data_IF_918667299169
#
_entry.id   IF_918667299169
#
_cell.length_a   1.000
_cell.length_b   1.000
_cell.length_c   1.000
_cell.angle_alpha   90.00
_cell.angle_beta   90.00
_cell.angle_gamma   90.00
#
_symmetry.space_group_name_H-M   'P 1'
#
loop_
_entity.id
_entity.type
_entity.pdbx_description
1 polymer ?
#
# COMPACT_ATOMS: atom_id res chain seq x y z
N UNK A 1 -27.01 -8.25 20.56
CA UNK A 1 -24.78 -8.58 20.69
C UNK A 1 -24.86 -8.32 19.33
N UNK A 2 -25.23 -9.60 18.39
CA UNK A 2 -24.34 -9.67 16.86
C UNK A 2 -25.28 -8.38 16.25
N UNK A 3 -26.19 -7.47 16.22
CA UNK A 3 -26.24 -6.32 15.39
C UNK A 3 -25.21 -5.28 15.70
N UNK A 4 -25.43 -5.03 17.00
CA UNK A 4 -23.72 -3.93 17.45
C UNK A 4 -22.91 -4.21 17.06
N UNK A 5 -22.45 -5.56 16.67
CA UNK A 5 -21.19 -6.05 16.53
C UNK A 5 -21.39 -5.74 14.89
N UNK A 6 -22.29 -6.18 14.03
CA UNK A 6 -22.21 -5.68 12.98
C UNK A 6 -22.28 -4.32 12.31
N UNK A 7 -22.93 -3.61 13.13
CA UNK A 7 -22.73 -1.80 13.30
C UNK A 7 -21.57 -1.48 13.24
N UNK A 8 -20.65 -2.43 14.34
CA UNK A 8 -19.13 -1.44 14.55
C UNK A 8 -18.16 -1.83 12.98
N UNK A 9 -18.18 -3.34 12.96
CA UNK A 9 -17.40 -3.93 11.38
C UNK A 9 -17.95 -2.83 10.10
N UNK A 10 -19.03 -2.86 9.95
CA UNK A 10 -19.44 -1.42 9.12
C UNK A 10 -19.22 -0.40 9.33
N UNK A 11 -19.33 0.26 10.43
CA UNK A 11 -18.71 1.58 11.24
C UNK A 11 -17.08 1.70 10.17
N UNK A 12 -16.46 0.36 10.52
CA UNK A 12 -15.08 0.81 10.47
C UNK A 12 -14.52 0.74 8.81
N UNK A 13 -15.07 -0.32 8.28
CA UNK A 13 -14.98 -0.48 6.72
C UNK A 13 -15.32 0.91 6.16
N UNK A 14 -16.25 1.76 6.65
CA UNK A 14 -16.54 2.81 6.14
C UNK A 14 -14.86 3.99 6.52
N UNK A 15 -14.88 4.04 7.61
CA UNK A 15 -13.65 4.87 8.09
C UNK A 15 -12.25 4.44 7.18
N UNK A 16 -11.98 3.28 7.54
CA UNK A 16 -10.36 2.72 6.34
C UNK A 16 -10.47 3.36 5.38
N UNK A 17 -12.17 3.27 4.37
CA UNK A 17 -12.54 3.77 3.20
C UNK A 17 -12.28 5.33 2.88
N UNK A 18 -13.00 6.04 3.70
CA UNK A 18 -12.55 7.17 3.73
C UNK A 18 -10.95 7.80 3.62
N UNK A 19 -10.97 7.65 4.81
CA UNK A 19 -9.49 7.57 5.38
C UNK A 19 -7.68 7.56 3.90
N UNK A 20 -8.25 6.17 3.03
CA UNK A 20 -7.93 5.90 2.32
C UNK A 20 -8.20 6.93 1.19
N UNK A 21 -9.21 7.34 0.66
CA UNK A 21 -10.39 8.30 -0.21
C UNK A 21 -9.08 9.25 0.08
N UNK A 22 -9.17 9.94 1.07
CA UNK A 22 -8.92 11.45 1.48
C UNK A 22 -7.10 11.20 1.07
N UNK A 23 -6.43 10.29 1.10
CA UNK A 23 -4.97 10.31 0.76
C UNK A 23 -4.77 10.42 -1.08
N UNK A 24 -5.47 9.68 -0.86
CA UNK A 24 -5.81 9.97 -2.73
C UNK A 24 -6.01 10.61 -2.96
N UNK A 25 -6.88 11.78 -2.83
CA UNK A 25 -7.54 13.50 -3.37
C UNK A 25 -6.43 13.97 -2.58
N UNK A 26 -5.89 13.70 -1.43
CA UNK A 26 -4.70 15.17 -1.26
C UNK A 26 -3.59 15.00 -2.33
N UNK A 27 -3.20 13.72 -2.23
CA UNK A 27 -2.15 13.38 -3.62
C UNK A 27 -2.42 14.48 -4.89
N UNK A 28 -3.62 13.85 -5.61
CA UNK A 28 -3.86 14.40 -6.57
C UNK A 28 -4.15 16.14 -6.75
N UNK A 29 -4.36 16.62 -5.82
CA UNK A 29 -4.53 18.24 -5.19
C UNK A 29 -3.44 18.41 -5.45
N UNK A 30 -2.25 18.14 -4.22
CA UNK A 30 -1.06 18.76 -5.06
C UNK A 30 -0.11 18.18 -6.22
N UNK A 31 -0.51 18.20 -7.34
CA UNK A 31 0.41 18.21 -8.39
C UNK A 31 1.39 19.30 -8.96
N UNK A 32 2.43 18.52 -9.30
CA UNK A 32 3.67 19.15 -10.20
C UNK A 32 4.15 18.76 -11.03
N UNK A 33 4.86 19.60 -12.53
CA UNK A 33 5.89 18.79 -13.26
C UNK A 33 7.09 17.98 -12.85
N UNK A 34 7.34 17.43 -13.47
CA UNK A 34 9.08 17.35 -13.23
C UNK A 34 9.62 18.46 -13.29
N UNK A 35 9.74 19.03 -14.00
CA UNK A 35 10.42 20.22 -14.30
C UNK A 35 10.43 21.31 -13.03
N UNK A 36 9.48 22.17 -12.44
CA UNK A 36 8.95 22.40 -11.85
C UNK A 36 9.54 21.51 -10.46
N UNK A 37 9.63 20.24 -10.04
CA UNK A 37 10.41 19.54 -9.44
C UNK A 37 11.68 19.52 -9.24
N UNK A 38 12.18 19.77 -10.16
CA UNK A 38 13.67 20.14 -10.21
C UNK A 38 13.91 21.31 -9.96
N UNK A 39 13.29 22.56 -10.38
CA UNK A 39 13.19 24.23 -10.41
C UNK A 39 13.34 24.44 -8.76
N UNK A 40 12.07 23.60 -7.88
CA UNK A 40 11.50 24.03 -6.80
C UNK A 40 11.86 23.04 -5.83
N UNK A 41 12.92 22.26 -5.90
CA UNK A 41 13.32 21.05 -4.76
C UNK A 41 13.02 21.26 -3.61
N UNK A 42 13.25 22.37 -3.31
CA UNK A 42 13.79 22.56 -1.48
C UNK A 42 11.78 23.02 -1.33
N UNK A 43 11.21 23.54 -1.79
CA UNK A 43 9.73 23.98 -1.27
C UNK A 43 8.63 22.87 -1.53
N UNK A 44 9.54 22.02 -2.72
CA UNK A 44 8.71 20.38 -2.42
C UNK A 44 9.05 19.57 -1.14
N UNK A 45 10.02 19.88 -0.90
CA UNK A 45 10.47 18.70 0.40
C UNK A 45 9.56 19.57 1.50
N UNK A 46 9.52 21.07 1.72
CA UNK A 46 8.34 21.74 2.50
C UNK A 46 7.05 20.98 2.43
N UNK A 47 6.50 21.02 1.20
CA UNK A 47 5.18 20.68 0.83
C UNK A 47 4.94 18.95 1.34
N UNK A 48 6.21 18.18 0.76
CA UNK A 48 6.09 16.61 1.03
C UNK A 48 5.82 16.39 2.73
N UNK A 49 6.26 17.62 3.18
CA UNK A 49 6.11 17.21 5.25
C UNK A 49 4.92 17.78 5.16
N UNK A 50 3.54 18.08 4.84
CA UNK A 50 2.14 18.65 4.96
C UNK A 50 1.54 17.72 4.47
N UNK A 51 1.85 17.53 2.77
CA UNK A 51 0.71 16.70 2.18
C UNK A 51 1.47 15.83 1.20
N UNK A 52 1.13 14.40 0.33
CA UNK A 52 1.92 13.68 -0.26
C UNK A 52 1.53 14.91 -1.47
N UNK A 53 2.74 15.19 -2.84
CA UNK A 53 3.04 15.60 -3.86
C UNK A 53 3.06 14.76 -4.96
N UNK A 54 2.56 14.94 -5.86
CA UNK A 54 2.09 13.93 -7.27
C UNK A 54 3.36 14.70 -8.01
N UNK A 55 4.41 14.04 -8.62
CA UNK A 55 5.47 14.53 -9.62
C UNK A 55 4.83 13.88 -11.07
N UNK A 56 4.06 14.72 -12.00
CA UNK A 56 3.88 14.54 -13.42
C UNK A 56 5.02 14.75 -14.49
N UNK A 57 4.97 13.95 -15.49
CA UNK A 57 5.98 14.00 -16.22
C UNK A 57 5.05 13.93 -17.95
N UNK A 58 5.04 14.79 -18.79
CA UNK A 58 3.99 14.97 -19.75
C UNK A 58 2.98 14.57 -19.60
N UNK A 59 1.72 15.15 -18.30
CA UNK A 59 0.88 14.95 -17.84
C UNK A 59 0.68 13.45 -17.09
N UNK A 60 1.57 12.70 -16.99
CA UNK A 60 1.42 11.28 -16.73
C UNK A 60 1.94 11.45 -15.30
N UNK A 61 1.05 11.10 -14.48
CA UNK A 61 1.98 11.07 -13.09
C UNK A 61 3.55 9.59 -12.94
N UNK A 62 4.31 9.83 -12.45
CA UNK A 62 5.74 9.38 -12.37
C UNK A 62 6.44 9.05 -11.17
N UNK A 63 5.79 9.85 -10.00
CA UNK A 63 6.16 9.66 -8.31
C UNK A 63 5.31 10.58 -7.83
N UNK A 64 5.32 10.40 -6.27
CA UNK A 64 4.71 10.83 -4.95
C UNK A 64 5.78 11.38 -4.28
N UNK A 65 6.09 12.54 -3.58
CA UNK A 65 6.61 12.12 -2.59
C UNK A 65 5.97 12.63 -1.17
N UNK A 66 6.29 11.72 -0.05
CA UNK A 66 5.80 11.91 1.19
C UNK A 66 7.12 12.13 1.79
N UNK A 67 6.51 12.78 3.26
CA UNK A 67 7.02 12.95 4.63
C UNK A 67 7.97 11.06 5.06
N UNK A 68 8.88 11.28 5.36
CA UNK A 68 9.20 9.88 6.15
C UNK A 68 8.41 9.41 7.22
N UNK A 69 7.84 10.17 8.15
CA UNK A 69 6.67 9.44 8.80
C UNK A 69 5.77 9.04 7.82
N UNK A 70 5.06 9.68 6.90
CA UNK A 70 3.78 9.29 6.07
C UNK A 70 4.29 7.72 5.37
N UNK A 71 5.70 7.82 5.17
CA UNK A 71 5.86 6.52 4.62
C UNK A 71 6.16 5.13 5.41
N UNK A 72 6.94 5.31 6.55
CA UNK A 72 7.29 4.38 7.96
C UNK A 72 5.97 4.45 7.93
N UNK A 73 4.46 5.41 8.68
CA UNK A 73 2.77 4.54 8.46
C UNK A 73 2.46 3.81 7.89
N UNK A 74 2.82 4.19 6.19
CA UNK A 74 2.12 3.24 4.95
C UNK A 74 2.93 2.04 5.12
N UNK A 75 3.99 1.68 5.50
CA UNK A 75 5.36 0.41 5.55
C UNK A 75 4.39 -0.39 6.70
N UNK A 76 4.20 0.49 8.04
CA UNK A 76 4.01 -0.29 9.15
C UNK A 76 2.66 -1.00 8.76
N UNK A 77 1.27 -0.15 7.55
CA UNK A 77 0.35 -0.11 7.74
C UNK A 77 0.28 -2.10 6.94
N UNK A 78 1.09 -1.48 5.74
CA UNK A 78 1.02 -2.82 4.87
C UNK A 78 1.71 -3.88 5.34
N UNK A 79 2.29 -3.71 6.11
CA UNK A 79 2.59 -5.06 7.01
C UNK A 79 1.61 -5.69 8.23
N UNK A 80 1.18 -4.90 8.93
CA UNK A 80 0.02 -5.24 9.04
C UNK A 80 -1.20 -6.45 8.85
N UNK A 81 -1.78 -5.77 7.21
CA UNK A 81 -1.99 -6.01 6.23
C UNK A 81 -1.80 -7.44 5.68
N UNK A 82 -0.34 -7.61 5.89
CA UNK A 82 0.11 -9.42 4.98
C UNK A 82 0.16 -9.89 6.28
N UNK A 83 0.35 -9.69 7.37
CA UNK A 83 -0.04 -10.48 8.92
C UNK A 83 -1.25 -10.89 9.04
N UNK A 84 -2.22 -10.16 8.82
CA UNK A 84 -3.81 -10.35 8.55
C UNK A 84 -4.12 -11.28 7.88
N UNK A 85 -3.20 -11.13 6.70
CA UNK A 85 -3.88 -11.95 5.40
C UNK A 85 -3.14 -13.26 5.42
N UNK A 86 -2.16 -13.00 6.17
CA UNK A 86 -1.55 -14.51 6.34
C UNK A 86 -2.35 -15.63 7.13
N UNK A 87 -2.68 -14.84 8.94
CA UNK A 87 -3.62 -15.49 9.67
C UNK A 87 -5.08 -16.20 9.09
N UNK A 88 -5.32 -15.25 8.21
CA UNK A 88 -6.54 -15.20 7.34
C UNK A 88 -6.63 -16.57 6.69
N UNK A 89 -5.28 -16.58 5.67
CA UNK A 89 -5.22 -17.71 4.94
C UNK A 89 -5.32 -19.11 5.04
N UNK A 90 -5.24 -19.01 6.41
CA UNK A 90 -5.92 -20.87 6.87
C UNK A 90 -4.43 -21.97 6.71
N UNK A 91 -3.88 -21.32 5.30
CA UNK A 91 -2.69 -22.54 4.86
C UNK A 91 -1.59 -22.93 5.70
N UNK A 92 -1.52 -22.25 6.98
CA UNK A 92 -0.12 -23.24 7.83
C UNK A 92 -0.41 -24.48 7.45
N UNK A 93 -0.25 -25.17 6.40
CA UNK A 93 0.14 -26.44 6.11
C UNK A 93 1.13 -26.96 6.99
N UNK A 94 1.04 -28.10 6.90
CA UNK A 94 2.31 -28.61 8.28
C UNK A 94 3.86 -28.04 7.62
N UNK A 95 4.37 -27.43 8.30
CA UNK A 95 5.99 -26.64 7.92
C UNK A 95 7.01 -27.71 7.84
N UNK A 96 6.85 -28.20 6.91
CA UNK A 96 7.57 -29.74 6.40
C UNK A 96 8.29 -29.07 5.27
N UNK A 97 9.84 -29.28 5.59
CA UNK A 97 10.92 -28.36 4.79
C UNK A 97 10.84 -29.38 3.24
N UNK A 98 10.47 -30.84 3.24
CA UNK A 98 10.21 -31.83 2.29
C UNK A 98 9.23 -30.90 1.47
N UNK A 99 7.66 -31.12 2.18
CA UNK A 99 6.29 -30.36 1.09
C UNK A 99 7.04 -29.11 0.78
N UNK A 100 7.45 -28.60 1.30
CA UNK A 100 7.87 -26.93 0.77
C UNK A 100 8.83 -27.54 -0.31
N UNK A 101 9.09 -27.72 -0.46
CA UNK A 101 10.50 -28.44 -1.45
C UNK A 101 10.30 -29.15 -2.48
N UNK A 102 8.87 -29.87 -2.43
CA UNK A 102 8.51 -30.07 -3.34
C UNK A 102 7.29 -29.93 -4.20
N UNK A 103 6.45 -29.35 -3.88
CA UNK A 103 5.55 -28.04 -4.24
C UNK A 103 6.32 -27.05 -4.70
N UNK A 104 7.70 -26.96 -4.45
CA UNK A 104 8.56 -25.55 -5.80
C UNK A 104 8.52 -26.60 -6.42
N UNK A 105 9.29 -27.62 -6.48
CA UNK A 105 9.88 -28.54 -7.48
C UNK A 105 8.25 -28.59 -8.30
N UNK A 106 7.01 -29.37 -8.09
CA UNK A 106 6.21 -28.98 -9.09
C UNK A 106 5.76 -27.66 -10.03
N UNK A 107 5.90 -26.66 -9.14
CA UNK A 107 5.63 -25.32 -9.48
C UNK A 107 6.53 -25.04 -10.81
N UNK A 108 7.83 -25.24 -10.32
CA UNK A 108 8.94 -24.87 -11.43
C UNK A 108 8.91 -25.96 -12.41
N UNK A 109 8.43 -27.16 -12.70
CA UNK A 109 8.09 -27.85 -14.07
C UNK A 109 7.17 -27.62 -14.43
N UNK A 110 6.22 -26.84 -13.88
CA UNK A 110 4.78 -26.50 -14.94
C UNK A 110 5.12 -25.23 -15.32
N UNK A 111 5.95 -24.36 -14.89
CA UNK A 111 6.38 -23.04 -15.12
C UNK A 111 7.42 -23.23 -16.47
N UNK A 112 7.86 -24.67 -16.85
CA UNK A 112 8.91 -24.69 -18.01
C UNK A 112 8.20 -25.46 -18.85
N UNK A 113 6.93 -25.93 -18.68
CA UNK A 113 5.88 -26.65 -20.05
C UNK A 113 5.20 -25.62 -20.64
N UNK A 114 4.91 -24.10 -20.20
CA UNK A 114 4.01 -23.20 -20.69
C UNK A 114 5.16 -22.17 -21.09
#
# INVERSE_FOLDING_TARGET
MLESTLIILVILSILIKIDTLNFIKNTMENTITATQAKQEFGELILRSQKSPVQVTKNGKPVAVILSDTDYQQMKKQNLRAALIEGELSGDAGELDIQAIKEKARKQMADAQDS
#
